data_IF_568997161899
#
_entry.id   IF_568997161899
#
_cell.length_a   1.000
_cell.length_b   1.000
_cell.length_c   1.000
_cell.angle_alpha   90.00
_cell.angle_beta   90.00
_cell.angle_gamma   90.00
#
_symmetry.space_group_name_H-M   'P 1'
#
loop_
_entity.id
_entity.type
_entity.pdbx_description
1 polymer ?
#
# COMPACT_ATOMS: atom_id res chain seq x y z
N UNK A 1 18.20 -14.55 -6.78
CA UNK A 1 19.25 -13.39 -7.05
C UNK A 1 20.12 -13.94 -7.66
N UNK A 2 20.96 -13.98 -9.27
CA UNK A 2 22.15 -14.37 -9.65
C UNK A 2 22.96 -13.66 -9.65
N UNK A 3 24.19 -13.39 -9.19
CA UNK A 3 25.89 -12.61 -9.22
C UNK A 3 26.39 -12.25 -10.38
N UNK A 4 26.10 -13.71 -11.21
CA UNK A 4 26.65 -13.84 -12.52
C UNK A 4 26.43 -13.46 -13.96
N UNK A 5 24.92 -12.69 -13.75
CA UNK A 5 24.36 -11.86 -14.57
C UNK A 5 24.67 -10.61 -14.10
N UNK A 6 24.59 -10.05 -13.34
CA UNK A 6 25.04 -8.75 -12.60
C UNK A 6 26.39 -8.42 -12.90
N UNK A 7 26.94 -9.14 -12.83
CA UNK A 7 28.41 -9.17 -13.39
C UNK A 7 29.03 -9.15 -14.74
N UNK A 8 28.33 -9.74 -15.76
CA UNK A 8 28.58 -10.18 -16.78
C UNK A 8 27.31 -10.35 -17.79
N UNK A 9 26.37 -9.57 -17.22
CA UNK A 9 24.89 -9.80 -18.16
C UNK A 9 24.57 -8.37 -17.89
N UNK A 10 25.22 -7.45 -17.33
CA UNK A 10 24.75 -6.46 -17.09
C UNK A 10 23.75 -6.08 -16.39
N UNK A 11 22.91 -6.48 -15.78
CA UNK A 11 22.11 -6.43 -14.81
C UNK A 11 21.75 -5.51 -13.68
N UNK A 12 21.41 -4.52 -13.56
CA UNK A 12 21.82 -3.73 -12.83
C UNK A 12 20.69 -3.77 -11.58
N UNK A 13 21.10 -4.44 -10.43
CA UNK A 13 20.17 -3.98 -9.21
C UNK A 13 20.55 -3.11 -8.00
N UNK A 14 19.17 -2.31 -8.10
CA UNK A 14 18.88 -1.21 -7.35
C UNK A 14 18.06 -1.33 -5.84
N UNK A 15 18.99 -1.11 -5.37
CA UNK A 15 18.05 -1.35 -3.78
C UNK A 15 16.91 0.48 -3.38
N UNK A 16 15.99 -0.01 -2.96
CA UNK A 16 15.33 1.46 -2.63
C UNK A 16 14.76 1.12 -1.79
N UNK A 17 14.95 2.12 -0.68
CA UNK A 17 14.33 2.39 0.81
C UNK A 17 13.45 3.40 0.87
N UNK A 18 12.27 2.88 0.85
CA UNK A 18 10.87 3.50 0.80
C UNK A 18 10.81 4.41 -0.34
N UNK A 19 10.35 5.68 0.24
CA UNK A 19 10.01 7.08 -0.66
C UNK A 19 10.90 8.35 0.29
N UNK A 20 11.27 9.31 -0.24
CA UNK A 20 11.34 10.73 0.32
C UNK A 20 10.32 11.87 0.22
N UNK A 21 10.61 12.77 0.94
CA UNK A 21 9.54 13.86 0.99
C UNK A 21 8.98 14.34 -0.08
N UNK A 22 9.98 14.63 -1.29
CA UNK A 22 9.61 14.82 -2.85
C UNK A 22 8.83 13.52 -3.48
N UNK A 23 9.24 12.58 -3.48
CA UNK A 23 8.45 11.11 -3.93
C UNK A 23 7.22 11.38 -3.53
N UNK A 24 6.71 11.80 -2.25
CA UNK A 24 5.47 11.95 -1.99
C UNK A 24 4.70 13.28 -2.33
N UNK A 25 5.42 14.50 -2.59
CA UNK A 25 4.79 15.34 -3.64
C UNK A 25 4.30 15.09 -4.63
N UNK A 26 5.31 14.10 -5.31
CA UNK A 26 5.14 13.75 -6.62
C UNK A 26 3.74 12.92 -6.74
N UNK A 27 3.68 11.91 -5.75
CA UNK A 27 2.59 11.56 -5.52
C UNK A 27 1.61 11.44 -5.61
N UNK A 28 1.51 13.05 -5.12
CA UNK A 28 0.07 13.98 -4.57
C UNK A 28 0.02 15.02 -6.01
N UNK A 29 0.90 15.28 -6.44
CA UNK A 29 0.18 16.10 -7.76
C UNK A 29 0.33 15.11 -9.19
N UNK A 30 0.53 13.87 -9.13
CA UNK A 30 0.08 12.72 -9.94
C UNK A 30 -1.17 12.56 -9.44
N UNK A 31 -1.95 12.20 -8.78
CA UNK A 31 -3.20 12.25 -7.90
C UNK A 31 -3.97 12.94 -8.16
N UNK A 32 -3.78 14.56 -7.87
CA UNK A 32 -4.53 15.31 -8.12
C UNK A 32 -4.33 16.03 -9.74
N UNK A 33 -3.46 15.58 -10.58
CA UNK A 33 -3.78 15.48 -12.09
C UNK A 33 -4.48 14.14 -12.80
N UNK A 34 -5.19 13.46 -11.46
CA UNK A 34 -5.47 12.15 -12.07
C UNK A 34 -4.57 11.15 -12.84
N UNK A 35 -3.57 10.80 -12.59
CA UNK A 35 -2.98 10.07 -13.84
C UNK A 35 -2.31 9.17 -12.34
N UNK A 36 -2.71 9.46 -11.32
CA UNK A 36 -2.53 7.84 -10.44
C UNK A 36 -4.19 7.78 -9.35
N UNK A 37 -4.67 6.60 -8.94
CA UNK A 37 -5.78 6.47 -8.45
C UNK A 37 -5.41 6.12 -7.47
N UNK A 38 -4.84 6.35 -6.24
CA UNK A 38 -4.53 5.66 -5.25
C UNK A 38 -5.91 4.60 -4.52
N UNK A 39 -7.47 5.06 -5.15
CA UNK A 39 -8.16 4.66 -4.00
C UNK A 39 -8.07 3.31 -4.82
N UNK A 40 -7.61 1.99 -6.10
CA UNK A 40 -7.37 1.08 -6.22
C UNK A 40 -7.19 0.14 -5.18
N UNK A 41 -6.37 1.03 -4.44
CA UNK A 41 -5.67 -0.01 -3.72
C UNK A 41 -6.41 -0.07 -2.55
N UNK A 42 -7.30 0.90 -1.99
CA UNK A 42 -8.13 0.52 -0.73
C UNK A 42 -9.28 -0.56 -1.27
N UNK A 43 -9.05 -1.66 -0.24
CA UNK A 43 -10.39 -2.93 -0.67
C UNK A 43 -10.89 -2.86 0.50
N UNK A 44 -11.03 -2.43 1.72
CA UNK A 44 -11.78 -2.54 2.82
C UNK A 44 -11.69 -1.11 3.94
N UNK A 45 -13.02 -1.15 4.50
CA UNK A 45 -13.15 0.10 5.26
C UNK A 45 -13.61 -0.21 6.59
N UNK A 46 -13.29 0.02 7.31
CA UNK A 46 -13.53 -0.31 8.79
C UNK A 46 -13.09 0.69 9.96
N UNK A 47 -14.24 0.54 11.49
CA UNK A 47 -13.77 1.37 12.55
C UNK A 47 -12.78 1.00 13.30
N UNK A 48 -12.93 2.10 14.51
CA UNK A 48 -11.50 1.64 15.03
C UNK A 48 -11.54 0.39 15.55
N UNK A 49 -12.67 0.05 16.02
CA UNK A 49 -13.05 -1.44 16.54
C UNK A 49 -12.24 -2.64 15.81
N UNK A 50 -12.28 -2.22 14.66
CA UNK A 50 -12.07 -3.44 13.68
C UNK A 50 -10.46 -3.56 13.61
N UNK A 51 -9.44 -2.35 13.95
CA UNK A 51 -8.43 -2.30 13.88
C UNK A 51 -7.40 -3.40 14.16
N UNK A 52 -7.06 -3.33 15.87
CA UNK A 52 -6.77 -4.20 16.65
C UNK A 52 -6.98 -6.04 16.03
N UNK A 53 -8.18 -6.48 15.55
CA UNK A 53 -8.44 -7.90 15.16
C UNK A 53 -7.92 -7.99 13.44
N UNK A 54 -7.77 -6.71 12.46
CA UNK A 54 -8.06 -6.99 11.11
C UNK A 54 -5.68 -6.61 11.25
N UNK A 55 -5.56 -6.29 12.08
CA UNK A 55 -3.80 -6.03 12.16
C UNK A 55 -3.51 -7.84 12.73
N UNK A 56 -3.84 -8.33 13.50
CA UNK A 56 -3.63 -9.78 14.21
C UNK A 56 -3.74 -10.82 12.52
N UNK A 57 -4.96 -10.56 11.99
CA UNK A 57 -5.27 -11.49 11.01
C UNK A 57 -4.63 -11.23 9.73
N UNK A 58 -3.75 -10.06 9.72
CA UNK A 58 -3.84 -9.76 8.18
C UNK A 58 -2.69 -10.59 7.36
N UNK A 59 -2.25 -11.71 7.54
CA UNK A 59 -2.05 -12.55 6.46
C UNK A 59 -2.77 -13.32 6.25
N UNK A 60 -4.51 -13.70 6.81
CA UNK A 60 -5.17 -14.48 6.41
C UNK A 60 -6.58 -13.78 5.89
N UNK A 61 -6.58 -12.48 5.85
CA UNK A 61 -7.95 -11.15 5.24
C UNK A 61 -7.14 -10.75 3.88
N UNK A 62 -7.52 -11.09 2.81
CA UNK A 62 -7.08 -10.79 1.18
C UNK A 62 -7.33 -9.68 1.53
N UNK A 63 -6.35 -8.46 0.81
CA UNK A 63 -6.86 -7.32 -0.01
C UNK A 63 -5.63 -6.22 -0.06
N UNK A 64 -5.32 -5.11 -0.38
CA UNK A 64 -4.34 -4.41 -0.56
C UNK A 64 -4.42 -3.34 0.61
N UNK A 65 -4.90 -2.67 0.66
CA UNK A 65 -5.23 -1.65 1.14
C UNK A 65 -6.09 -1.35 2.39
N UNK A 66 -6.24 -1.31 3.48
CA UNK A 66 -7.56 -1.57 4.38
C UNK A 66 -7.10 0.15 5.72
N UNK A 67 -8.29 0.43 4.89
CA UNK A 67 -8.79 1.74 5.40
C UNK A 67 -9.19 2.23 6.94
N UNK A 68 -8.96 2.40 7.87
CA UNK A 68 -9.76 2.34 9.54
C UNK A 68 -10.10 4.08 9.62
N UNK A 69 -11.91 4.34 9.89
CA UNK A 69 -12.05 5.63 10.20
C UNK A 69 -12.06 5.39 11.56
N UNK A 70 -11.08 6.53 12.37
CA UNK A 70 -11.21 6.36 13.49
C UNK A 70 -12.18 7.09 14.39
N UNK A 71 -13.50 7.41 13.58
CA UNK A 71 -15.13 8.16 14.21
C UNK A 71 -16.06 6.74 14.46
N UNK A 72 -15.71 5.87 13.30
CA UNK A 72 -16.96 5.03 12.87
C UNK A 72 -16.46 3.49 13.92
N UNK A 73 -17.47 2.99 14.64
CA UNK A 73 -17.70 1.72 15.23
C UNK A 73 -18.54 1.12 14.39
N UNK A 74 -17.59 0.30 13.44
CA UNK A 74 -18.81 -0.66 12.12
C UNK A 74 -17.74 -1.59 11.98
N UNK A 75 -18.32 -2.61 12.13
CA UNK A 75 -17.83 -4.14 11.25
C UNK A 75 -16.96 -4.08 10.41
N UNK A 76 -16.07 -4.80 9.83
CA UNK A 76 -15.23 -4.94 8.49
C UNK A 76 -16.19 -5.22 7.90
N UNK A 77 -16.13 -4.20 6.56
CA UNK A 77 -16.60 -4.06 5.30
C UNK A 77 -16.11 -4.47 4.18
N UNK A 78 -16.16 -5.47 3.37
CA UNK A 78 -14.80 -5.47 1.97
C UNK A 78 -15.90 -4.57 1.19
N UNK A 79 -14.93 -3.40 0.76
CA UNK A 79 -15.08 -2.96 -0.46
C UNK A 79 -15.05 -3.18 -1.76
N UNK A 80 -16.41 -3.68 -2.77
CA UNK A 80 -16.24 -4.77 -3.62
C UNK A 80 -15.00 -4.52 -4.67
#
# INVERSE_FOLDING_TARGET
MNFYDVHYNSTHVMGTTGGNTADMIESLELTAAKRINPAVMVTHIGGLDAAAETTLNLPKIPGGKKLIYTHLIANFITEK
#
